data_IF_748675890512
#
_entry.id   IF_748675890512
#
_cell.length_a   1.000
_cell.length_b   1.000
_cell.length_c   1.000
_cell.angle_alpha   90.00
_cell.angle_beta   90.00
_cell.angle_gamma   90.00
#
_symmetry.space_group_name_H-M   'P 1'
#
loop_
_entity.id
_entity.type
_entity.pdbx_description
1 polymer ?
#
# COMPACT_ATOMS: atom_id res chain seq x y z
N UNK A 1 58.57 10.59 24.52
CA UNK A 1 59.50 9.83 23.16
C UNK A 1 58.13 9.37 22.22
N UNK A 2 57.82 10.05 21.11
CA UNK A 2 58.77 10.98 19.79
C UNK A 2 57.71 10.50 18.59
N UNK A 3 56.82 11.66 18.20
CA UNK A 3 56.90 11.90 16.71
C UNK A 3 56.62 11.02 15.67
N UNK A 4 55.49 10.80 14.49
CA UNK A 4 55.75 11.39 13.46
C UNK A 4 54.00 11.89 12.78
N UNK A 5 54.29 13.36 12.64
CA UNK A 5 52.84 13.97 11.94
C UNK A 5 53.10 13.29 10.54
N UNK A 6 52.09 13.02 9.60
CA UNK A 6 52.38 13.21 8.40
C UNK A 6 51.16 14.18 8.01
N UNK A 7 51.36 15.28 7.68
CA UNK A 7 50.39 16.06 6.46
C UNK A 7 50.54 16.04 5.36
N UNK A 8 49.53 15.89 4.56
CA UNK A 8 49.20 16.11 3.19
C UNK A 8 48.35 16.70 2.88
N UNK A 9 48.81 17.75 2.05
CA UNK A 9 47.71 19.10 1.49
C UNK A 9 47.57 18.87 0.26
N UNK A 10 46.33 19.51 -0.02
CA UNK A 10 45.68 19.64 -1.38
C UNK A 10 45.75 19.43 -2.46
N UNK A 11 45.26 19.09 -3.13
CA UNK A 11 44.78 19.10 -4.58
C UNK A 11 43.01 19.50 -5.15
N UNK A 12 43.29 20.93 -5.44
CA UNK A 12 41.78 21.62 -5.71
C UNK A 12 42.28 21.63 -6.73
N UNK A 13 41.46 21.25 -7.99
CA UNK A 13 41.35 20.81 -9.35
C UNK A 13 40.06 21.39 -9.42
N UNK A 14 39.44 22.63 -10.54
CA UNK A 14 38.21 23.06 -10.58
C UNK A 14 37.26 22.47 -11.48
N UNK A 15 36.36 23.22 -11.38
CA UNK A 15 35.00 23.34 -12.82
C UNK A 15 34.94 22.39 -13.85
N UNK A 16 33.92 21.66 -13.88
CA UNK A 16 32.95 21.69 -14.70
C UNK A 16 31.54 22.06 -14.41
N UNK A 17 30.73 22.73 -14.85
CA UNK A 17 29.34 22.40 -14.91
C UNK A 17 29.09 21.77 -15.51
N UNK A 18 28.72 20.66 -15.22
CA UNK A 18 27.76 19.55 -16.07
C UNK A 18 26.58 20.17 -15.48
N UNK A 19 25.90 20.63 -15.76
CA UNK A 19 24.42 20.84 -16.79
C UNK A 19 23.65 19.28 -17.05
N UNK A 20 23.27 18.55 -15.73
CA UNK A 20 22.80 16.94 -15.53
C UNK A 20 21.30 17.45 -15.24
N UNK A 21 20.51 16.97 -16.99
CA UNK A 21 19.12 17.50 -16.83
C UNK A 21 18.77 16.58 -15.46
N UNK A 22 17.02 17.05 -15.34
CA UNK A 22 16.00 16.27 -14.84
C UNK A 22 15.70 15.64 -15.67
N UNK A 23 16.12 14.25 -16.16
CA UNK A 23 15.45 13.11 -16.91
C UNK A 23 15.99 12.05 -16.50
N UNK A 24 15.31 11.36 -15.28
CA UNK A 24 15.93 10.08 -14.79
C UNK A 24 14.43 9.89 -13.90
N UNK A 25 13.47 8.62 -13.91
CA UNK A 25 12.23 8.83 -13.78
C UNK A 25 11.19 7.57 -14.61
N UNK A 26 11.10 7.70 -15.58
CA UNK A 26 10.22 7.24 -16.87
C UNK A 26 10.89 5.59 -16.89
N UNK A 27 12.40 5.51 -16.86
CA UNK A 27 12.80 3.72 -17.51
C UNK A 27 12.92 3.11 -16.81
N UNK A 28 13.30 3.65 -15.25
CA UNK A 28 12.65 2.33 -14.28
C UNK A 28 11.19 2.06 -13.40
N UNK A 29 10.55 2.86 -13.69
CA UNK A 29 8.84 3.05 -13.66
C UNK A 29 8.28 1.71 -14.50
N UNK A 30 9.17 2.19 -15.71
CA UNK A 30 8.33 1.46 -17.02
C UNK A 30 8.56 0.15 -16.99
N UNK A 31 10.08 -0.56 -16.73
CA UNK A 31 10.59 -1.77 -16.59
C UNK A 31 10.18 -2.59 -15.39
N UNK A 32 10.28 -1.80 -14.37
CA UNK A 32 9.08 -2.78 -13.27
C UNK A 32 7.61 -3.00 -13.59
N UNK A 33 6.90 -2.54 -14.20
CA UNK A 33 5.43 -2.49 -14.44
C UNK A 33 5.52 -3.73 -15.37
N UNK A 34 6.62 -3.77 -16.55
CA UNK A 34 6.94 -4.96 -17.49
C UNK A 34 7.09 -6.00 -16.70
N UNK A 35 8.03 -6.38 -15.89
CA UNK A 35 8.29 -7.26 -14.83
C UNK A 35 7.13 -7.94 -13.75
N UNK A 36 6.13 -6.90 -13.49
CA UNK A 36 5.11 -6.96 -12.43
C UNK A 36 3.79 -7.98 -13.03
N UNK A 37 3.45 -7.07 -14.48
CA UNK A 37 2.58 -7.92 -15.21
C UNK A 37 3.60 -9.44 -16.11
N UNK A 38 4.49 -9.57 -17.01
CA UNK A 38 4.85 -10.85 -17.22
C UNK A 38 4.93 -11.66 -16.07
N UNK A 39 5.32 -11.64 -14.43
CA UNK A 39 5.07 -12.60 -13.62
C UNK A 39 4.06 -12.53 -13.57
N UNK A 40 3.01 -11.68 -13.02
CA UNK A 40 1.49 -11.89 -13.07
C UNK A 40 0.89 -13.02 -14.36
N UNK A 41 1.64 -13.30 -15.40
CA UNK A 41 0.35 -13.64 -16.31
C UNK A 41 1.31 -15.27 -16.33
N UNK A 42 2.72 -15.09 -16.05
CA UNK A 42 3.09 -16.82 -15.64
C UNK A 42 2.23 -17.15 -14.28
N UNK A 43 2.32 -16.76 -13.08
CA UNK A 43 1.93 -17.12 -12.13
C UNK A 43 0.56 -17.90 -12.05
N UNK A 44 -0.20 -17.36 -13.01
CA UNK A 44 -2.17 -17.48 -13.16
C UNK A 44 -2.07 -17.90 -14.47
N UNK A 45 -1.12 -18.41 -15.39
CA UNK A 45 -1.67 -19.03 -16.85
C UNK A 45 -2.56 -20.10 -16.70
N UNK A 46 -2.21 -20.95 -15.64
CA UNK A 46 -2.54 -21.71 -15.76
C UNK A 46 -3.94 -22.05 -14.54
N UNK A 47 -3.68 -21.31 -13.39
CA UNK A 47 -4.32 -21.23 -11.92
C UNK A 47 -5.75 -20.22 -12.23
N UNK A 48 -5.96 -19.13 -12.95
CA UNK A 48 -6.71 -18.44 -12.95
C UNK A 48 -6.02 -18.06 -14.66
N UNK A 49 -6.89 -18.26 -15.72
CA UNK A 49 -6.69 -17.69 -17.09
C UNK A 49 -6.99 -16.42 -17.42
N UNK A 50 -7.78 -16.27 -16.81
CA UNK A 50 -8.76 -14.67 -16.38
C UNK A 50 -8.07 -13.97 -16.09
N UNK A 51 -7.09 -14.02 -14.79
CA UNK A 51 -6.62 -13.25 -14.31
C UNK A 51 -5.14 -12.64 -15.31
N UNK A 52 -4.69 -13.59 -15.61
CA UNK A 52 -3.53 -14.01 -16.57
C UNK A 52 -3.69 -13.06 -17.68
N UNK A 53 -5.02 -13.16 -18.75
CA UNK A 53 -5.35 -12.39 -19.55
C UNK A 53 -5.45 -10.89 -19.18
N UNK A 54 -6.20 -10.55 -18.19
CA UNK A 54 -6.64 -9.53 -17.24
C UNK A 54 -5.22 -8.58 -16.94
N UNK A 55 -4.08 -9.20 -17.04
CA UNK A 55 -2.56 -8.67 -16.46
C UNK A 55 -1.87 -8.15 -17.47
N UNK A 56 -2.51 -9.04 -18.91
CA UNK A 56 -1.81 -8.91 -20.16
C UNK A 56 -2.40 -7.88 -20.75
N UNK A 57 -3.58 -7.39 -20.38
CA UNK A 57 -4.26 -6.45 -21.11
C UNK A 57 -3.57 -4.56 -21.35
N UNK A 58 -3.43 -4.42 -22.80
CA UNK A 58 -2.77 -2.86 -22.87
C UNK A 58 -3.45 -1.51 -21.48
N UNK A 59 -4.55 -1.92 -21.15
CA UNK A 59 -5.57 -1.28 -20.39
C UNK A 59 -5.35 -1.14 -19.17
N UNK A 60 -4.83 -2.65 -18.74
CA UNK A 60 -4.77 -2.40 -17.14
C UNK A 60 -3.14 -2.07 -16.84
N UNK A 61 -2.87 -1.32 -15.55
CA UNK A 61 -2.12 -0.87 -14.97
C UNK A 61 -1.72 -1.40 -13.42
N UNK A 62 -0.42 -1.66 -13.29
CA UNK A 62 -0.06 -2.15 -12.39
C UNK A 62 0.30 -0.93 -11.37
N UNK A 63 -0.17 -1.16 -10.16
CA UNK A 63 0.48 0.23 -8.76
C UNK A 63 0.80 -0.39 -8.11
N UNK A 64 2.12 -0.29 -7.68
CA UNK A 64 2.84 -1.00 -6.31
C UNK A 64 2.44 -0.93 -4.94
N UNK A 65 2.28 -1.64 -4.28
CA UNK A 65 1.89 -1.59 -2.39
C UNK A 65 3.08 -1.32 -2.02
N UNK A 66 3.49 -0.33 -1.76
CA UNK A 66 4.92 -0.68 -0.16
C UNK A 66 4.53 -1.77 0.91
N UNK A 67 5.59 -2.45 0.48
CA UNK A 67 5.54 -3.34 1.42
C UNK A 67 7.50 -3.99 1.76
N UNK A 68 8.00 -3.00 2.33
CA UNK A 68 9.81 -2.96 1.92
C UNK A 68 10.05 -4.25 2.82
N UNK A 69 9.14 -4.62 4.16
CA UNK A 69 9.08 -5.86 4.97
C UNK A 69 9.09 -7.69 4.63
N UNK A 70 8.42 -7.74 3.01
CA UNK A 70 8.32 -8.99 1.88
C UNK A 70 9.58 -8.51 0.81
N UNK A 71 10.77 -9.05 1.23
CA UNK A 71 11.62 -9.64 -0.22
C UNK A 71 11.65 -10.59 -1.14
N UNK A 72 10.77 -11.15 -0.99
CA UNK A 72 10.68 -12.16 -1.93
C UNK A 72 9.22 -12.38 -2.86
N UNK A 73 8.41 -11.14 -2.32
CA UNK A 73 7.06 -11.03 -3.10
C UNK A 73 6.84 -9.55 -3.62
N UNK A 74 6.52 -9.29 -4.93
CA UNK A 74 5.44 -8.13 -4.99
C UNK A 74 4.71 -7.88 -5.24
N UNK A 75 4.12 -6.53 -3.89
CA UNK A 75 2.76 -6.68 -3.89
C UNK A 75 2.00 -5.65 -4.96
N UNK A 76 0.86 -5.74 -5.62
CA UNK A 76 0.49 -4.96 -6.30
C UNK A 76 -1.13 -4.67 -6.63
N UNK A 77 -1.77 -3.42 -6.95
CA UNK A 77 -3.03 -3.34 -7.29
C UNK A 77 -2.59 -3.38 -9.03
N UNK A 78 -3.52 -4.08 -9.80
CA UNK A 78 -4.11 -4.01 -11.16
C UNK A 78 -5.44 -3.17 -11.36
N UNK A 79 -5.14 -2.51 -12.40
CA UNK A 79 -6.54 -1.73 -12.29
C UNK A 79 -6.50 -1.39 -14.13
N UNK A 80 -7.67 -2.01 -14.69
CA UNK A 80 -8.47 -1.71 -15.70
C UNK A 80 -9.34 -1.16 -15.50
N UNK A 81 -10.60 -1.01 -17.01
CA UNK A 81 -11.31 -0.34 -17.10
C UNK A 81 -13.02 -0.86 -16.37
N UNK A 82 -12.95 -1.92 -16.46
CA UNK A 82 -13.66 -2.54 -15.57
C UNK A 82 -13.43 -3.75 -14.26
N UNK A 83 -12.21 -3.81 -14.11
CA UNK A 83 -11.63 -4.48 -12.77
C UNK A 83 -10.56 -4.09 -12.27
N UNK A 84 -10.31 -3.96 -11.25
CA UNK A 84 -9.71 -4.00 -9.73
C UNK A 84 -9.11 -5.03 -8.68
N UNK A 85 -8.33 -5.63 -9.01
CA UNK A 85 -7.28 -6.52 -7.95
C UNK A 85 -6.19 -6.38 -7.21
N UNK A 86 -5.95 -6.85 -6.20
CA UNK A 86 -4.42 -6.65 -5.67
C UNK A 86 -3.78 -8.90 -6.05
N UNK A 87 -2.75 -8.51 -6.38
CA UNK A 87 -2.14 -9.67 -6.73
C UNK A 87 -1.18 -9.50 -5.49
N UNK A 88 -0.25 -10.80 -5.06
CA UNK A 88 1.02 -10.54 -5.21
C UNK A 88 1.90 -11.97 -5.53
N UNK A 89 3.22 -11.56 -6.37
CA UNK A 89 3.75 -12.29 -7.19
C UNK A 89 4.92 -12.49 -6.60
N UNK A 90 5.81 -13.54 -6.82
CA UNK A 90 7.08 -13.86 -6.90
C UNK A 90 8.02 -13.47 -7.47
N UNK A 91 9.38 -12.44 -6.82
CA UNK A 91 9.99 -11.65 -7.46
C UNK A 91 10.92 -12.26 -8.17
N UNK A 92 11.77 -13.57 -7.73
CA UNK A 92 12.78 -14.49 -8.11
C UNK A 92 12.29 -15.55 -7.91
N UNK A 93 12.77 -16.98 -8.89
CA UNK A 93 12.42 -17.80 -9.37
C UNK A 93 10.99 -18.92 -10.06
N UNK A 94 10.71 -19.60 -9.48
CA UNK A 94 9.51 -20.64 -9.97
C UNK A 94 8.19 -19.12 -9.56
N UNK A 95 7.74 -18.54 -10.94
CA UNK A 95 6.56 -18.05 -10.40
C UNK A 95 5.20 -18.40 -10.03
N UNK A 96 5.26 -17.91 -8.67
CA UNK A 96 4.11 -18.12 -7.51
C UNK A 96 3.51 -16.45 -7.54
N UNK A 97 1.87 -17.18 -7.45
CA UNK A 97 1.07 -15.96 -7.40
C UNK A 97 -0.31 -16.12 -6.82
N UNK A 98 -0.57 -15.29 -5.65
CA UNK A 98 -1.82 -14.97 -5.02
C UNK A 98 -2.95 -13.74 -5.05
N UNK A 99 -3.87 -13.92 -5.36
CA UNK A 99 -4.97 -12.81 -5.85
C UNK A 99 -5.05 -12.51 -4.15
N UNK A 100 -4.77 -11.58 -3.58
CA UNK A 100 -5.63 -10.91 -1.97
C UNK A 100 -6.19 -10.20 -2.37
N UNK A 101 -7.21 -9.79 -2.79
CA UNK A 101 -8.67 -9.00 -3.14
C UNK A 101 -9.26 -10.29 -2.83
N UNK A 102 -10.18 -10.03 -1.58
CA UNK A 102 -11.34 -11.08 -1.18
C UNK A 102 -10.46 -12.29 -0.51
N UNK A 103 -9.37 -12.28 -0.41
CA UNK A 103 -8.74 -13.44 0.37
C UNK A 103 -7.96 -12.83 1.28
N UNK A 104 -8.62 -12.61 2.72
CA UNK A 104 -7.58 -12.39 3.87
C UNK A 104 -6.50 -13.78 4.18
N UNK A 105 -7.02 -14.52 4.31
CA UNK A 105 -5.77 -15.97 4.53
C UNK A 105 -4.96 -15.56 3.27
N UNK A 106 -4.66 -15.50 2.34
CA UNK A 106 -3.42 -15.55 1.29
C UNK A 106 -2.57 -14.24 1.85
N UNK A 107 -2.93 -13.38 3.03
CA UNK A 107 -1.84 -12.57 2.89
C UNK A 107 -0.65 -13.26 3.53
N UNK A 108 -1.14 -14.58 4.54
CA UNK A 108 -0.11 -15.31 5.32
C UNK A 108 0.95 -15.98 4.24
N UNK A 109 0.43 -16.04 3.09
CA UNK A 109 1.57 -16.58 2.57
C UNK A 109 2.57 -15.82 1.86
N UNK A 110 2.04 -14.58 2.00
CA UNK A 110 3.07 -13.34 0.88
C UNK A 110 4.16 -12.85 2.72
N UNK A 111 3.66 -12.85 3.53
CA UNK A 111 4.42 -12.43 4.74
C UNK A 111 5.04 -13.53 5.42
N UNK A 112 5.38 -14.89 4.97
CA UNK A 112 6.07 -16.04 5.59
C UNK A 112 7.30 -15.64 5.89
N UNK A 113 7.77 -16.03 7.04
CA UNK A 113 9.54 -15.73 6.93
C UNK A 113 9.64 -14.51 7.84
N UNK A 114 8.24 -13.10 7.34
CA UNK A 114 8.31 -12.20 7.91
C UNK A 114 8.61 -11.74 9.60
N UNK A 115 9.25 -10.82 9.93
CA UNK A 115 9.45 -10.53 11.97
C UNK A 115 9.00 -9.40 11.79
N UNK A 116 8.09 -8.82 12.81
CA UNK A 116 7.75 -7.83 12.88
C UNK A 116 8.32 -7.28 14.84
N UNK A 117 9.29 -6.76 14.57
CA UNK A 117 10.14 -6.07 15.81
C UNK A 117 9.69 -4.96 16.87
N UNK A 118 9.41 -3.86 15.94
CA UNK A 118 9.30 -2.84 16.40
C UNK A 118 7.85 -2.26 15.55
N UNK A 119 7.58 -1.29 16.17
CA UNK A 119 6.01 -0.25 15.95
C UNK A 119 6.23 0.25 14.15
N UNK A 120 7.37 0.69 13.92
CA UNK A 120 7.59 1.07 12.71
C UNK A 120 7.21 -0.26 11.19
N UNK A 121 7.26 -1.18 11.65
CA UNK A 121 7.05 -2.31 10.72
C UNK A 121 5.99 -2.82 10.94
N UNK A 122 5.41 -2.53 12.09
CA UNK A 122 4.09 -3.02 11.92
C UNK A 122 3.39 -2.27 11.92
N UNK A 123 3.41 -0.79 11.34
CA UNK A 123 2.82 -0.23 11.30
C UNK A 123 2.41 -0.30 9.38
N UNK A 124 4.03 -0.28 8.94
CA UNK A 124 4.09 -0.33 7.48
C UNK A 124 3.28 -2.03 7.19
N UNK A 125 3.43 -2.78 7.86
CA UNK A 125 2.41 -4.38 6.99
C UNK A 125 1.08 -4.09 7.56
N UNK A 126 0.55 -2.98 8.57
CA UNK A 126 -1.07 -2.72 8.44
C UNK A 126 -1.36 -2.03 7.32
N UNK A 127 -0.50 -1.10 6.76
CA UNK A 127 -0.65 -0.08 5.83
C UNK A 127 -1.08 -0.75 4.21
N UNK A 128 0.12 -1.93 4.17
CA UNK A 128 -0.03 -3.00 2.97
C UNK A 128 -1.24 -3.91 3.29
N UNK A 129 -1.51 -4.50 4.58
CA UNK A 129 -2.70 -5.31 4.41
C UNK A 129 -4.01 -4.09 3.83
N UNK A 130 -3.99 -3.42 4.75
CA UNK A 130 -4.98 -2.58 4.58
C UNK A 130 -5.45 -2.26 3.01
N UNK A 131 -4.46 -1.87 2.28
CA UNK A 131 -4.15 -1.61 0.42
C UNK A 131 -4.46 -3.03 0.04
N UNK A 132 -4.14 -4.06 0.29
CA UNK A 132 -3.92 -5.37 -0.43
C UNK A 132 -5.39 -5.81 0.17
N UNK A 133 -6.31 -5.72 1.31
CA UNK A 133 -7.21 -6.65 1.26
C UNK A 133 -8.42 -5.73 0.92
N UNK A 134 -8.46 -4.18 0.40
CA UNK A 134 -9.32 -3.74 -0.28
C UNK A 134 -10.37 -4.24 -0.42
N UNK A 135 -12.01 -4.32 -0.69
CA UNK A 135 -12.90 -5.07 -1.24
C UNK A 135 -12.72 -3.89 -2.51
N UNK A 136 -13.03 -4.99 -3.43
CA UNK A 136 -13.20 -4.78 -4.58
C UNK A 136 -14.34 -4.25 -5.57
N UNK A 137 -15.36 -4.74 -4.45
CA UNK A 137 -16.80 -4.20 -4.92
C UNK A 137 -17.00 -3.03 -4.11
N UNK A 138 -17.94 -2.01 -4.31
CA UNK A 138 -17.91 -0.68 -4.41
C UNK A 138 -16.55 0.16 -4.17
N UNK A 139 -16.93 1.63 -3.88
CA UNK A 139 -15.78 2.34 -3.71
C UNK A 139 -15.12 2.59 -2.80
N UNK A 140 -14.53 1.77 -2.45
CA UNK A 140 -13.55 1.41 -1.02
C UNK A 140 -12.39 2.32 -1.29
N UNK A 141 -11.71 2.93 -0.36
CA UNK A 141 -11.00 4.00 -0.08
C UNK A 141 -9.94 3.99 1.00
N UNK A 142 -9.00 3.73 1.71
CA UNK A 142 -8.27 4.16 2.72
C UNK A 142 -7.97 5.80 2.40
N UNK A 143 -8.50 6.48 4.31
CA UNK A 143 -8.01 7.74 4.01
C UNK A 143 -7.24 8.05 4.98
N UNK A 144 -6.42 9.24 5.05
CA UNK A 144 -5.82 9.61 6.79
C UNK A 144 -6.07 10.65 6.67
N UNK A 145 -6.90 11.72 6.20
CA UNK A 145 -7.66 12.29 6.77
C UNK A 145 -9.31 12.62 6.25
N UNK A 146 -9.77 13.50 6.54
CA UNK A 146 -11.02 13.91 5.99
C UNK A 146 -10.97 14.73 4.90
N UNK A 147 -10.01 15.19 4.66
CA UNK A 147 -10.04 15.87 3.24
C UNK A 147 -9.96 15.13 2.05
N UNK A 148 -9.53 13.89 2.45
CA UNK A 148 -9.65 12.66 1.48
C UNK A 148 -10.63 12.33 1.23
N UNK A 149 -11.81 12.11 1.45
CA UNK A 149 -13.18 12.08 1.43
C UNK A 149 -13.93 13.08 0.49
N UNK A 150 -14.41 12.09 -0.67
CA UNK A 150 -15.02 12.67 -1.60
C UNK A 150 -16.51 12.86 -1.24
N UNK A 151 -17.20 14.24 -0.60
CA UNK A 151 -17.97 14.45 -0.36
C UNK A 151 -18.46 15.14 -1.59
N UNK A 152 -20.04 15.13 -2.15
CA UNK A 152 -20.82 15.60 -2.61
C UNK A 152 -22.22 16.17 -2.43
N UNK A 153 -22.76 17.26 -2.88
CA UNK A 153 -24.19 17.79 -2.56
C UNK A 153 -24.05 18.80 -1.74
N UNK A 154 -25.19 19.64 -1.28
CA UNK A 154 -25.43 21.08 -0.85
C UNK A 154 -25.52 20.55 0.50
N UNK A 155 -24.47 19.14 1.26
CA UNK A 155 -24.40 19.28 2.36
C UNK A 155 -23.01 18.65 2.69
N UNK A 156 -22.23 18.72 1.93
CA UNK A 156 -21.01 18.46 1.80
C UNK A 156 -19.81 18.84 2.59
N UNK A 157 -19.90 20.68 2.74
CA UNK A 157 -18.87 21.33 3.37
C UNK A 157 -19.34 21.35 4.99
N UNK A 158 -20.98 21.36 4.73
CA UNK A 158 -21.23 21.66 6.68
C UNK A 158 -21.28 19.69 7.10
N UNK A 159 -21.12 18.21 6.33
CA UNK A 159 -20.55 17.47 6.95
C UNK A 159 -19.44 16.94 6.79
N UNK A 160 -18.57 17.60 5.99
CA UNK A 160 -17.16 17.50 6.31
C UNK A 160 -16.60 18.35 7.43
N UNK A 161 -17.29 19.56 8.26
CA UNK A 161 -16.52 20.13 9.31
C UNK A 161 -17.45 19.16 10.57
N UNK A 162 -18.28 18.72 10.36
CA UNK A 162 -18.53 17.84 11.44
C UNK A 162 -18.14 16.61 11.59
N UNK A 163 -17.77 15.83 10.59
CA UNK A 163 -16.27 14.86 10.42
C UNK A 163 -15.18 15.27 10.80
N UNK A 164 -14.59 16.71 10.23
CA UNK A 164 -13.42 17.26 11.35
C UNK A 164 -13.37 17.29 12.56
N UNK A 165 -14.46 17.84 13.31
CA UNK A 165 -14.86 18.15 15.20
C UNK A 165 -15.08 16.56 15.52
N UNK A 166 -15.61 15.53 14.91
CA UNK A 166 -15.78 14.36 15.93
C UNK A 166 -15.05 13.24 15.44
N UNK A 167 -14.18 13.19 14.27
CA UNK A 167 -13.41 12.40 13.73
C UNK A 167 -11.94 12.71 13.83
N UNK A 168 -11.75 13.93 13.23
CA UNK A 168 -10.22 14.60 12.33
C UNK A 168 -9.22 14.08 13.10
N UNK A 169 -9.28 14.10 14.16
CA UNK A 169 -7.97 13.73 15.00
C UNK A 169 -8.08 12.22 15.10
N UNK A 170 -8.96 11.21 15.26
CA UNK A 170 -8.51 9.85 15.41
C UNK A 170 -8.56 8.96 13.72
N UNK A 171 -8.84 10.38 12.66
CA UNK A 171 -8.52 9.68 11.17
C UNK A 171 -6.84 9.94 11.05
N UNK A 172 -6.64 10.80 11.28
CA UNK A 172 -5.31 11.52 11.18
C UNK A 172 -4.21 10.59 11.72
N UNK A 173 -4.59 10.03 13.28
CA UNK A 173 -4.26 9.13 13.96
C UNK A 173 -3.47 7.80 13.34
N UNK A 174 -1.91 7.57 13.37
CA UNK A 174 -1.15 6.88 12.80
C UNK A 174 -0.44 6.14 13.81
N UNK A 175 -0.76 6.00 15.12
CA UNK A 175 -0.16 5.70 16.66
C UNK A 175 -0.21 3.99 16.37
N UNK A 176 0.75 3.53 16.38
CA UNK A 176 1.37 2.06 17.01
C UNK A 176 1.50 1.45 18.01
N UNK A 177 0.52 0.94 18.86
CA UNK A 177 0.99 0.50 20.10
C UNK A 177 0.97 -0.99 20.59
N UNK A 178 2.39 -0.92 21.09
CA UNK A 178 2.52 -2.32 21.90
C UNK A 178 1.48 -3.22 22.86
N UNK A 179 1.10 -4.09 22.16
CA UNK A 179 -0.15 -5.33 23.22
C UNK A 179 0.61 -6.52 23.27
N UNK A 180 1.19 -6.35 24.58
CA UNK A 180 1.92 -7.91 24.67
C UNK A 180 3.35 -7.89 24.01
N UNK A 181 2.70 -9.25 22.95
CA UNK A 181 4.09 -9.11 21.73
C UNK A 181 2.68 -8.85 20.88
N UNK A 182 2.26 -8.54 20.19
CA UNK A 182 1.75 -8.03 18.92
C UNK A 182 1.38 -6.79 19.26
N UNK A 183 1.05 -5.91 18.00
CA UNK A 183 0.82 -4.33 17.56
C UNK A 183 -0.25 -4.40 17.31
N UNK A 184 -0.88 -3.23 17.89
CA UNK A 184 -2.21 -2.58 17.74
C UNK A 184 -2.35 -1.23 17.29
N UNK A 185 -3.27 -0.39 15.80
CA UNK A 185 -3.48 0.31 15.23
C UNK A 185 -4.77 0.07 14.81
N UNK A 186 -4.87 1.48 14.67
CA UNK A 186 -6.36 1.97 14.03
C UNK A 186 -5.84 2.23 11.83
N UNK A 187 -6.63 1.76 11.31
CA UNK A 187 -7.05 2.64 9.67
C UNK A 187 -8.50 3.13 9.27
N UNK A 188 -8.41 3.99 8.42
CA UNK A 188 -9.60 4.46 8.24
C UNK A 188 -9.98 4.53 6.62
N UNK A 189 -11.38 3.84 6.36
CA UNK A 189 -11.54 3.95 5.04
C UNK A 189 -13.40 4.60 4.53
N UNK A 190 -13.63 4.96 3.63
CA UNK A 190 -14.95 4.96 3.01
C UNK A 190 -15.17 3.84 2.11
N UNK A 191 -16.26 3.32 2.06
CA UNK A 191 -16.74 2.03 1.68
C UNK A 191 -18.03 2.67 1.89
N UNK A 192 -18.76 2.50 0.25
CA UNK A 192 -19.87 2.80 0.01
C UNK A 192 -20.72 3.89 0.66
N UNK A 193 -19.99 5.05 0.77
CA UNK A 193 -20.23 5.97 1.40
C UNK A 193 -20.42 5.96 3.08
N UNK A 194 -19.72 4.85 3.67
CA UNK A 194 -19.89 4.97 5.31
C UNK A 194 -18.14 5.22 5.61
N UNK A 195 -17.97 6.26 6.81
CA UNK A 195 -16.82 5.96 7.43
C UNK A 195 -16.68 4.53 8.17
N UNK A 196 -16.01 4.11 8.04
CA UNK A 196 -15.39 3.03 8.72
C UNK A 196 -13.79 2.56 9.12
N UNK A 197 -13.43 2.91 10.07
CA UNK A 197 -12.48 2.47 11.05
C UNK A 197 -12.23 0.48 11.11
N UNK A 198 -11.23 0.29 10.95
CA UNK A 198 -10.30 -1.01 10.97
C UNK A 198 -9.23 -0.69 11.93
N UNK A 199 -9.98 -1.81 13.10
CA UNK A 199 -8.91 -2.20 14.05
C UNK A 199 -8.18 -3.21 13.72
N UNK A 200 -6.55 -3.22 14.23
CA UNK A 200 -5.90 -4.20 13.50
C UNK A 200 -4.89 -4.34 14.97
N UNK A 201 -4.71 -6.11 14.59
CA UNK A 201 -3.61 -6.56 15.43
C UNK A 201 -2.81 -6.94 14.48
N UNK A 202 -1.39 -6.40 14.51
CA UNK A 202 -0.25 -7.19 13.77
C UNK A 202 -0.02 -7.93 14.87
N UNK A 203 0.49 -9.55 14.30
CA UNK A 203 1.47 -10.01 15.17
C UNK A 203 2.68 -10.53 14.98
N UNK A 204 3.54 -11.13 15.34
CA UNK A 204 5.16 -11.30 15.41
C UNK A 204 5.04 -11.68 14.22
N UNK A 205 4.70 -12.41 13.77
CA UNK A 205 4.86 -12.96 12.47
C UNK A 205 4.00 -12.34 10.82
N UNK A 206 3.78 -11.14 11.14
CA UNK A 206 3.48 -9.72 10.19
C UNK A 206 1.79 -10.27 9.61
N UNK A 207 1.43 -11.45 10.29
CA UNK A 207 -0.18 -12.03 10.07
C UNK A 207 -1.00 -10.95 11.02
N UNK A 208 -2.56 -10.67 10.63
CA UNK A 208 -2.97 -9.21 10.92
C UNK A 208 -4.61 -10.20 11.01
N UNK A 209 -4.97 -9.87 12.24
CA UNK A 209 -6.42 -10.00 12.62
C UNK A 209 -6.81 -8.88 12.74
N UNK A 210 -8.14 -8.51 12.31
CA UNK A 210 -8.90 -7.00 12.09
C UNK A 210 -10.45 -7.13 12.54
N UNK A 211 -10.66 -5.82 12.78
CA UNK A 211 -11.82 -5.87 12.78
C UNK A 211 -12.58 -4.75 12.22
N UNK A 212 -13.78 -4.68 12.03
CA UNK A 212 -14.58 -3.65 10.73
C UNK A 212 -15.70 -2.92 11.49
N UNK A 213 -15.60 -1.67 11.95
CA UNK A 213 -16.85 -0.58 12.71
C UNK A 213 -16.87 0.17 11.84
N UNK A 214 -18.35 0.27 11.31
CA UNK A 214 -19.04 1.15 10.63
C UNK A 214 -19.26 2.68 11.64
N UNK A 215 -18.34 3.79 11.54
CA UNK A 215 -18.30 4.88 12.88
C UNK A 215 -19.56 5.81 12.25
N UNK A 216 -19.51 6.24 10.87
CA UNK A 216 -20.56 6.61 10.30
C UNK A 216 -21.23 6.04 8.73
N UNK A 217 -22.68 6.36 8.52
CA UNK A 217 -23.48 5.99 7.55
C UNK A 217 -23.81 6.84 6.46
N UNK A 218 -24.02 6.64 4.94
CA UNK A 218 -24.60 7.58 4.26
C UNK A 218 -24.21 8.71 4.23
N UNK A 219 -22.70 8.84 4.25
CA UNK A 219 -21.66 10.12 3.81
C UNK A 219 -22.17 10.69 2.46
N UNK A 220 -22.55 11.58 2.68
CA UNK A 220 -22.89 12.70 0.82
C UNK A 220 -21.75 11.87 -0.13
N UNK A 221 -22.51 10.91 -0.75
CA UNK A 221 -21.39 10.60 -2.14
C UNK A 221 -21.12 11.30 -2.80
N UNK A 222 -19.80 10.98 -4.00
CA UNK A 222 -20.23 11.26 -5.36
C UNK A 222 -21.16 10.58 -5.79
N UNK A 223 -22.45 11.54 -6.49
CA UNK A 223 -23.41 10.74 -7.45
C UNK A 223 -23.02 9.78 -8.27
N UNK A 224 -23.49 8.62 -8.18
CA UNK A 224 -23.13 7.26 -8.68
C UNK A 224 -23.29 7.85 -10.12
N UNK A 225 -22.27 7.77 -10.96
CA UNK A 225 -22.08 7.98 -12.18
C UNK A 225 -22.74 6.56 -13.22
#
# INVERSE_FOLDING_TARGET
MGRKRTMVAAVVVGATMGLVGCGQGTDGEQEGDGMMRERTIEAFEDKDPDLATFAGDKGTRPEPIDAPFVDDWYVFQLSGQHRVTVVAVTKDGEPRGVELSGSPQAWDEVVEGVSVTDAQTAGEVGDAWVRALRPTVGAARVIDSVDDIKLTGSRAEETREELRRDHGDAIGDREVTASGDDWTLARWMVHDNDLVRLDLTVHPDATVDSRRTVVQQDLPGPIAL
#
